data_IF_864676758267
#
_entry.id   IF_864676758267
#
_cell.length_a   1.000
_cell.length_b   1.000
_cell.length_c   1.000
_cell.angle_alpha   90.00
_cell.angle_beta   90.00
_cell.angle_gamma   90.00
#
_symmetry.space_group_name_H-M   'P 1'
#
loop_
_entity.id
_entity.type
_entity.pdbx_description
1 polymer ?
#
# COMPACT_ATOMS: atom_id res chain seq x y z
N UNK A 1 2.00 -7.55 25.58
CA UNK A 1 3.00 -6.53 25.11
C UNK A 1 2.21 -5.85 23.57
N UNK A 2 2.46 -4.50 24.22
CA UNK A 2 2.22 -3.65 22.93
C UNK A 2 3.03 -4.35 21.61
N UNK A 3 2.63 -4.53 20.46
CA UNK A 3 3.78 -4.35 19.40
C UNK A 3 3.95 -3.08 18.97
N UNK A 4 5.48 -2.50 18.97
CA UNK A 4 5.93 -1.20 18.40
C UNK A 4 4.62 -1.30 17.21
N UNK A 5 4.32 0.27 16.33
CA UNK A 5 3.84 0.14 14.99
C UNK A 5 5.15 0.11 14.13
N UNK A 6 5.21 -0.50 13.12
CA UNK A 6 6.01 -0.97 12.05
C UNK A 6 6.46 0.57 11.27
N UNK A 7 7.64 0.46 11.36
CA UNK A 7 8.60 1.36 10.67
C UNK A 7 8.79 1.32 8.89
N UNK A 8 8.48 2.59 7.90
CA UNK A 8 9.34 2.10 6.82
C UNK A 8 10.59 1.48 6.55
N UNK A 9 11.26 0.67 5.88
CA UNK A 9 12.40 0.20 6.14
C UNK A 9 13.19 0.55 4.57
N UNK A 10 12.69 1.24 3.96
CA UNK A 10 13.25 1.65 2.50
C UNK A 10 12.75 3.35 2.45
N UNK A 11 13.52 4.00 1.92
CA UNK A 11 13.26 5.18 1.14
C UNK A 11 11.98 4.93 0.13
N UNK A 12 10.94 5.78 -0.57
CA UNK A 12 9.74 5.66 -1.23
C UNK A 12 10.53 5.80 -2.68
N UNK A 13 10.27 4.57 -3.64
CA UNK A 13 10.83 4.52 -4.77
C UNK A 13 9.62 4.30 -5.97
N UNK A 14 10.23 4.73 -7.25
CA UNK A 14 9.07 4.57 -8.50
C UNK A 14 9.27 3.77 -9.26
N UNK A 15 8.42 2.43 -9.09
CA UNK A 15 8.65 1.21 -10.69
C UNK A 15 7.72 1.62 -11.61
N UNK A 16 8.07 0.87 -12.72
CA UNK A 16 7.05 0.58 -13.89
C UNK A 16 6.57 -0.18 -13.90
N UNK A 17 5.02 -0.68 -13.65
CA UNK A 17 3.86 -1.73 -13.59
C UNK A 17 3.50 -2.20 -15.13
N UNK A 18 4.33 -3.31 -15.81
CA UNK A 18 4.21 -3.55 -17.30
C UNK A 18 2.47 -3.67 -17.99
N UNK A 19 1.93 -4.68 -16.68
CA UNK A 19 0.58 -5.10 -17.18
C UNK A 19 -0.67 -4.37 -17.07
N UNK A 20 0.01 -3.33 -16.24
CA UNK A 20 -1.21 -2.12 -15.77
C UNK A 20 -0.56 -0.48 -16.67
N UNK A 21 0.46 -0.62 -17.43
CA UNK A 21 1.18 -0.06 -17.91
C UNK A 21 0.69 1.66 -17.27
N UNK A 22 1.11 1.76 -16.12
CA UNK A 22 1.35 2.77 -15.28
C UNK A 22 2.43 2.92 -14.41
N UNK A 23 2.80 3.96 -13.61
CA UNK A 23 3.96 3.78 -12.58
C UNK A 23 3.59 3.56 -11.13
N UNK A 24 3.93 2.73 -10.49
CA UNK A 24 3.71 2.98 -8.92
C UNK A 24 4.77 3.70 -7.82
N UNK A 25 4.33 3.78 -6.77
CA UNK A 25 5.24 4.21 -5.74
C UNK A 25 5.21 3.20 -4.93
N UNK A 26 6.69 2.73 -4.23
CA UNK A 26 6.82 1.46 -3.52
C UNK A 26 7.61 1.95 -2.44
N UNK A 27 7.01 1.54 -1.46
CA UNK A 27 7.60 1.80 -0.09
C UNK A 27 7.60 0.32 0.73
N UNK A 28 9.23 -0.32 1.52
CA UNK A 28 9.01 -1.32 2.18
C UNK A 28 8.74 -1.24 3.61
N UNK A 29 8.30 -2.05 4.41
CA UNK A 29 7.97 -2.17 5.76
C UNK A 29 7.86 -3.25 6.08
N UNK A 30 8.91 -3.70 6.63
CA UNK A 30 9.27 -5.09 7.25
C UNK A 30 9.59 -5.96 5.77
N UNK A 31 8.63 -7.18 6.14
CA UNK A 31 8.66 -8.15 4.55
C UNK A 31 7.44 -7.45 3.49
N UNK A 32 6.98 -6.47 3.33
CA UNK A 32 5.73 -6.37 2.76
C UNK A 32 6.19 -4.36 2.40
N UNK A 33 6.10 -5.16 0.91
CA UNK A 33 5.92 -3.70 0.11
C UNK A 33 4.16 -3.28 -0.08
N UNK A 34 4.61 -1.89 0.45
CA UNK A 34 3.29 -1.43 0.16
C UNK A 34 3.39 -0.75 -1.67
N UNK A 35 2.13 -0.64 -2.38
CA UNK A 35 2.01 0.17 -3.77
C UNK A 35 1.08 1.10 -4.02
N UNK A 36 1.17 2.18 -4.48
CA UNK A 36 -0.01 3.34 -4.66
C UNK A 36 0.57 3.64 -5.99
N UNK A 37 -0.32 3.48 -7.16
CA UNK A 37 -0.96 3.93 -8.91
C UNK A 37 -0.31 5.04 -8.94
N UNK A 38 0.14 5.63 -9.74
CA UNK A 38 0.29 6.97 -10.21
C UNK A 38 -0.47 7.73 -10.45
N UNK A 39 -1.23 7.31 -11.98
CA UNK A 39 -2.27 7.62 -12.51
C UNK A 39 -3.62 7.34 -11.78
N UNK A 40 -4.13 6.74 -11.10
CA UNK A 40 -5.51 6.94 -9.94
C UNK A 40 -5.44 6.94 -8.92
N UNK A 41 -3.86 6.80 -7.98
CA UNK A 41 -3.58 7.25 -6.79
C UNK A 41 -4.04 5.64 -6.06
N UNK A 42 -4.99 4.43 -6.48
CA UNK A 42 -5.53 3.32 -5.69
C UNK A 42 -3.81 3.12 -4.98
N UNK A 43 -4.21 2.68 -3.96
CA UNK A 43 -3.40 1.96 -2.91
C UNK A 43 -3.62 0.40 -2.72
N UNK A 44 -2.45 -0.96 -2.86
CA UNK A 44 -2.99 -1.90 -3.09
C UNK A 44 -3.20 -2.57 -1.11
N UNK A 45 -4.49 -2.06 -0.68
CA UNK A 45 -5.34 -2.71 0.26
C UNK A 45 -4.80 -4.25 1.30
N UNK A 46 -4.72 -4.93 0.46
CA UNK A 46 -4.18 -6.41 0.97
C UNK A 46 -2.52 -6.19 1.77
N UNK A 47 -1.86 -5.27 1.12
CA UNK A 47 -0.47 -5.33 1.41
C UNK A 47 -0.58 -4.51 2.62
N UNK A 48 -1.84 -3.55 2.49
CA UNK A 48 -1.54 -1.93 4.05
C UNK A 48 -2.01 -3.03 5.05
N UNK A 49 -3.23 -4.07 4.97
CA UNK A 49 -3.65 -4.51 6.12
C UNK A 49 -2.49 -6.17 6.27
N UNK A 50 -1.71 -6.24 5.80
CA UNK A 50 -0.70 -6.94 6.00
C UNK A 50 0.72 -6.40 6.78
N UNK A 51 0.54 -5.06 7.10
CA UNK A 51 1.45 -4.45 7.55
C UNK A 51 0.99 -4.25 9.26
N UNK A 52 -0.32 -4.15 8.75
CA UNK A 52 -1.26 -3.78 10.13
C UNK A 52 -1.40 -5.47 11.02
N UNK A 53 -0.68 -6.10 10.17
CA UNK A 53 -0.91 -7.97 11.23
C UNK A 53 -2.02 -8.30 11.41
N UNK A 54 -3.05 -7.77 10.06
CA UNK A 54 -4.36 -8.51 10.50
C UNK A 54 -4.41 -9.98 9.79
N UNK A 55 -5.55 -10.82 10.28
CA UNK A 55 -5.68 -12.31 10.30
C UNK A 55 -6.14 -12.30 8.47
N UNK A 56 -5.80 -13.30 7.72
CA UNK A 56 -6.48 -13.42 6.46
C UNK A 56 -7.78 -13.14 5.93
N UNK A 57 -8.73 -13.96 7.57
CA UNK A 57 -10.27 -13.85 7.81
C UNK A 57 -10.18 -12.75 7.48
N UNK A 58 -10.18 -11.68 8.67
CA UNK A 58 -10.35 -10.25 8.95
C UNK A 58 -9.96 -9.01 7.68
N UNK A 59 -9.07 -9.38 7.40
CA UNK A 59 -8.28 -8.66 6.35
C UNK A 59 -9.43 -8.89 5.36
N UNK A 60 -9.67 -10.51 4.33
CA UNK A 60 -10.54 -10.11 3.16
C UNK A 60 -11.95 -9.84 3.52
N UNK A 61 -12.71 -10.04 4.55
CA UNK A 61 -13.77 -9.16 5.29
C UNK A 61 -13.76 -7.76 5.20
N UNK A 62 -12.98 -7.28 5.19
CA UNK A 62 -12.78 -6.13 5.17
C UNK A 62 -12.55 -5.46 3.73
N UNK A 63 -11.73 -6.08 2.99
CA UNK A 63 -11.64 -5.75 1.80
C UNK A 63 -12.60 -6.43 0.59
N UNK A 64 -13.32 -7.09 1.08
CA UNK A 64 -14.43 -7.74 0.65
C UNK A 64 -15.79 -6.64 0.24
N UNK A 65 -15.95 -5.72 1.00
CA UNK A 65 -17.15 -4.15 1.10
C UNK A 65 -16.66 -3.33 0.77
N UNK A 66 -15.25 -2.97 0.43
CA UNK A 66 -14.58 -1.62 0.09
C UNK A 66 -15.50 -1.57 -1.38
N UNK A 67 -16.00 -0.24 -1.56
CA UNK A 67 -16.92 0.27 -2.77
C UNK A 67 -15.53 0.53 -3.69
N UNK A 68 -15.71 0.31 -4.64
CA UNK A 68 -14.54 0.73 -6.44
C UNK A 68 -13.52 -0.06 -6.15
N UNK A 69 -13.41 -0.83 -4.88
CA UNK A 69 -12.88 -2.14 -5.35
C UNK A 69 -12.19 -2.66 -6.87
N UNK A 70 -10.91 -2.62 -7.02
CA UNK A 70 -10.35 -3.66 -8.23
C UNK A 70 -9.93 -5.07 -7.54
N UNK A 71 -10.04 -6.02 -8.03
CA UNK A 71 -9.17 -7.22 -7.95
C UNK A 71 -7.79 -7.45 -8.73
N UNK A 72 -6.17 -7.70 -8.39
CA UNK A 72 -5.15 -7.97 -9.70
C UNK A 72 -5.11 -9.37 -9.10
N UNK A 73 -5.32 -10.45 -9.84
CA UNK A 73 -5.08 -11.40 -9.61
C UNK A 73 -3.50 -12.27 -9.93
N UNK A 74 -3.27 -11.29 -11.30
CA UNK A 74 -2.04 -11.91 -11.95
C UNK A 74 -0.72 -10.49 -11.78
N UNK A 75 -0.26 -11.11 -12.15
CA UNK A 75 1.40 -10.12 -12.10
C UNK A 75 2.71 -10.54 -11.17
N UNK A 76 3.12 -9.71 -10.72
CA UNK A 76 4.20 -9.76 -9.47
C UNK A 76 3.66 -9.44 -8.15
N UNK A 77 3.95 -10.99 -7.22
CA UNK A 77 3.79 -10.77 -6.32
C UNK A 77 2.88 -9.68 -5.57
N UNK A 78 4.17 -9.10 -5.20
CA UNK A 78 3.76 -7.66 -4.35
C UNK A 78 2.95 -6.74 -5.05
N UNK A 79 2.31 -6.96 -6.08
CA UNK A 79 1.46 -6.16 -7.07
C UNK A 79 0.14 -6.84 -6.54
N UNK A 80 0.08 -8.22 -6.80
CA UNK A 80 -0.94 -8.79 -6.96
C UNK A 80 -2.06 -8.06 -5.13
N UNK A 81 -3.15 -8.57 -5.15
CA UNK A 81 -4.35 -8.09 -4.18
C UNK A 81 -5.66 -7.12 -4.64
N UNK A 82 -6.07 -6.95 -3.38
CA UNK A 82 -7.20 -5.76 -4.08
C UNK A 82 -6.62 -4.61 -3.56
N UNK A 83 -6.96 -3.94 -4.35
CA UNK A 83 -6.71 -2.20 -4.81
C UNK A 83 -7.99 -1.25 -4.24
N UNK A 84 -7.88 -0.27 -3.44
CA UNK A 84 -8.69 1.00 -2.85
C UNK A 84 -8.46 2.00 -3.45
N UNK A 85 -8.97 3.02 -3.23
CA UNK A 85 -9.16 4.42 -3.21
C UNK A 85 -8.03 5.25 -2.12
N UNK A 86 -7.38 6.00 -2.17
CA UNK A 86 -6.57 6.08 -1.49
C UNK A 86 -6.86 7.22 -0.22
N UNK A 87 -7.84 7.84 -0.55
CA UNK A 87 -8.63 8.48 0.88
C UNK A 87 -9.10 6.87 1.61
N UNK A 88 -9.56 6.01 1.25
CA UNK A 88 -10.08 4.93 2.02
C UNK A 88 -8.61 4.23 3.04
N UNK A 89 -7.37 4.12 2.05
CA UNK A 89 -6.22 3.69 2.53
C UNK A 89 -5.91 4.21 3.67
N UNK A 90 -6.30 5.64 3.71
CA UNK A 90 -5.67 6.27 4.68
C UNK A 90 -6.63 6.31 5.86
N UNK A 91 -7.85 6.09 5.76
CA UNK A 91 -8.85 5.64 7.05
C UNK A 91 -7.98 4.31 7.67
N UNK A 92 -7.99 3.09 6.71
CA UNK A 92 -7.56 1.87 7.38
C UNK A 92 -6.44 2.05 7.50
N UNK A 93 -5.34 2.88 7.25
CA UNK A 93 -3.86 2.95 7.79
C UNK A 93 -4.30 3.99 9.68
N UNK A 94 -5.36 4.78 9.26
CA UNK A 94 -4.82 5.61 10.64
C UNK A 94 -5.68 4.27 12.14
N UNK A 95 -6.77 3.45 11.18
CA UNK A 95 -7.94 2.66 12.18
C UNK A 95 -6.73 1.49 12.62
N UNK A 96 -5.76 0.88 11.73
CA UNK A 96 -4.90 0.04 12.13
C UNK A 96 -3.71 0.30 12.60
N UNK A 97 -3.62 1.98 12.58
CA UNK A 97 -2.26 2.69 13.55
C UNK A 97 -0.43 2.25 13.08
N UNK A 98 -0.96 2.25 11.56
CA UNK A 98 0.11 2.00 10.72
C UNK A 98 0.29 3.20 9.95
N UNK A 99 -0.23 4.16 9.94
CA UNK A 99 -0.09 5.91 9.04
C UNK A 99 1.06 5.84 8.71
N UNK A 100 2.00 6.31 10.36
CA UNK A 100 3.62 6.37 10.42
C UNK A 100 4.11 5.58 9.83
N UNK A 101 4.13 4.39 9.14
CA UNK A 101 4.83 3.16 8.45
C UNK A 101 4.80 3.83 6.60
N UNK A 102 3.66 4.13 6.53
CA UNK A 102 3.21 4.10 5.18
C UNK A 102 3.07 5.84 5.07
N UNK A 103 3.18 6.75 5.32
CA UNK A 103 2.94 8.51 5.23
C UNK A 103 3.56 8.65 4.16
N UNK A 104 4.78 8.24 3.69
CA UNK A 104 5.18 8.79 2.19
C UNK A 104 4.63 8.29 1.25
N UNK A 105 4.26 7.30 0.92
CA UNK A 105 3.20 6.68 -0.01
C UNK A 105 1.91 6.88 -0.31
N UNK A 106 1.46 7.46 0.69
CA UNK A 106 -0.11 7.75 1.11
C UNK A 106 -0.04 9.15 1.34
N UNK A 107 1.45 10.12 0.77
CA UNK A 107 1.09 11.95 0.86
C UNK A 107 -0.03 12.27 -0.45
N UNK A 108 -0.52 13.31 -0.29
CA UNK A 108 -0.87 13.89 -1.35
C UNK A 108 0.36 14.05 -2.31
N UNK A 109 1.42 14.65 -2.07
CA UNK A 109 2.70 14.91 -3.36
C UNK A 109 3.51 13.70 -2.98
N UNK A 110 3.44 12.65 -3.01
CA UNK A 110 4.48 11.21 -2.84
C UNK A 110 5.89 11.57 -3.62
N UNK A 111 5.75 11.97 -4.60
CA UNK A 111 6.96 12.59 -5.43
C UNK A 111 8.17 13.18 -4.73
N UNK A 112 7.45 13.63 -3.51
CA UNK A 112 8.57 14.90 -2.72
C UNK A 112 9.16 13.72 -1.96
N UNK A 113 9.08 12.34 -1.88
CA UNK A 113 9.83 11.50 -1.24
C UNK A 113 10.63 10.44 -1.70
N UNK A 114 10.42 10.89 -2.84
CA UNK A 114 11.14 10.44 -3.95
C UNK A 114 13.02 10.03 -3.54
N UNK A 115 13.35 8.87 -3.08
CA UNK A 115 14.84 8.58 -3.24
C UNK A 115 15.49 8.77 -4.06
N UNK A 116 16.61 9.93 -4.82
CA UNK A 116 17.32 9.81 -5.84
C UNK A 116 17.79 8.65 -6.77
N UNK A 117 16.90 8.35 -7.92
CA UNK A 117 17.81 7.80 -8.53
C UNK A 117 19.71 7.32 -8.16
N UNK A 118 20.18 6.49 -7.79
CA UNK A 118 22.19 6.04 -7.77
C UNK A 118 22.34 6.18 -9.15
#
# INVERSE_FOLDING_TARGET
MSLKPPKATSGLMLSWWDQEKTRVFQIEVGETILSRRLDSHEVNGTKLLNIARLTRGRRDSILKNEPGRRVVKSGPMHLKGVWIGLARARVLADEFSVSEAVAQVLDEAPQIHLTPAE
#
